data_IF_711401173212
#
_entry.id   IF_711401173212
#
_cell.length_a   1.000
_cell.length_b   1.000
_cell.length_c   1.000
_cell.angle_alpha   90.00
_cell.angle_beta   90.00
_cell.angle_gamma   90.00
#
_symmetry.space_group_name_H-M   'P 1'
#
loop_
_entity.id
_entity.type
_entity.pdbx_description
1 polymer ?
#
# COMPACT_ATOMS: atom_id res chain seq x y z
N UNK A 1 -4.94 -1.45 -32.68
CA UNK A 1 -5.10 -1.98 -31.59
C UNK A 1 -5.07 -1.58 -30.11
N UNK A 2 -3.59 -1.64 -29.90
CA UNK A 2 -3.48 -1.60 -28.77
C UNK A 2 -3.54 -0.62 -27.93
N UNK A 3 -3.52 1.00 -28.67
CA UNK A 3 -4.19 2.38 -28.53
C UNK A 3 -5.29 2.19 -27.79
N UNK A 4 -6.20 1.51 -28.31
CA UNK A 4 -7.80 1.49 -27.67
C UNK A 4 -7.53 0.51 -26.80
N UNK A 5 -6.66 -0.59 -26.23
CA UNK A 5 -6.98 -1.52 -25.36
C UNK A 5 -6.13 -0.64 -23.94
N UNK A 6 -4.87 0.20 -23.86
CA UNK A 6 -4.21 1.11 -23.44
C UNK A 6 -5.75 1.92 -22.72
N UNK A 7 -6.50 2.92 -23.35
CA UNK A 7 -7.17 3.61 -23.03
C UNK A 7 -8.24 2.98 -22.51
N UNK A 8 -8.62 1.55 -22.80
CA UNK A 8 -9.98 0.87 -22.11
C UNK A 8 -9.76 0.22 -20.64
N UNK A 9 -7.91 0.13 -20.71
CA UNK A 9 -7.87 -0.32 -19.10
C UNK A 9 -7.28 1.32 -18.58
N UNK A 10 -7.16 2.75 -19.02
CA UNK A 10 -7.09 3.11 -18.04
C UNK A 10 -8.44 4.18 -17.57
N UNK A 11 -9.41 3.95 -17.82
CA UNK A 11 -10.70 4.14 -17.77
C UNK A 11 -11.13 3.49 -16.92
N UNK A 12 -11.34 1.83 -17.02
CA UNK A 12 -11.07 1.08 -16.00
C UNK A 12 -11.10 1.05 -14.58
N UNK A 13 -9.36 1.64 -14.67
CA UNK A 13 -8.77 1.73 -13.37
C UNK A 13 -9.30 3.10 -12.42
N UNK A 14 -9.44 3.96 -13.44
CA UNK A 14 -9.89 4.99 -12.86
C UNK A 14 -11.42 4.92 -12.01
N UNK A 15 -12.56 4.20 -12.83
CA UNK A 15 -13.27 3.53 -12.21
C UNK A 15 -13.33 2.80 -11.30
N UNK A 16 -12.25 2.14 -10.91
CA UNK A 16 -12.04 0.98 -9.83
C UNK A 16 -11.47 2.25 -8.16
N UNK A 17 -10.79 3.45 -8.59
CA UNK A 17 -10.92 4.49 -8.23
C UNK A 17 -12.09 4.64 -7.16
N UNK A 18 -12.77 5.23 -7.76
CA UNK A 18 -14.20 5.18 -7.64
C UNK A 18 -15.01 4.06 -6.89
N UNK A 19 -14.68 3.48 -7.22
CA UNK A 19 -15.26 2.01 -6.41
C UNK A 19 -14.77 2.43 -5.14
N UNK A 20 -13.29 2.09 -4.92
CA UNK A 20 -12.89 1.96 -3.39
C UNK A 20 -13.06 3.10 -2.76
N UNK A 21 -13.35 4.55 -3.12
CA UNK A 21 -13.65 5.98 -2.58
C UNK A 21 -15.24 5.68 -2.14
N UNK A 22 -16.28 4.46 -2.91
CA UNK A 22 -17.71 4.40 -2.09
C UNK A 22 -17.26 3.32 -0.88
N UNK A 23 -16.54 2.20 -1.21
CA UNK A 23 -16.74 1.21 -0.59
C UNK A 23 -15.75 1.98 1.05
N UNK A 24 -14.77 2.42 1.07
CA UNK A 24 -14.59 3.31 2.20
C UNK A 24 -15.46 4.77 3.08
N UNK A 25 -16.33 5.53 1.77
CA UNK A 25 -17.27 5.96 2.51
C UNK A 25 -18.69 5.23 3.69
N UNK A 26 -18.82 4.06 2.56
CA UNK A 26 -20.37 3.34 3.05
C UNK A 26 -19.18 2.38 4.71
N UNK A 27 -18.13 2.35 4.92
CA UNK A 27 -17.32 1.76 6.04
C UNK A 27 -17.80 2.82 6.86
N UNK A 28 -16.66 4.02 6.58
CA UNK A 28 -16.33 5.27 7.16
C UNK A 28 -17.80 5.45 8.00
N UNK A 29 -18.76 5.46 7.52
CA UNK A 29 -20.56 5.81 7.82
C UNK A 29 -20.65 4.63 8.97
N UNK A 30 -20.34 2.90 8.74
CA UNK A 30 -20.82 2.54 9.31
C UNK A 30 -19.61 2.75 10.62
N UNK A 31 -18.62 3.24 10.98
CA UNK A 31 -18.14 3.26 11.96
C UNK A 31 -18.52 4.40 12.57
N UNK A 32 -18.45 5.37 11.78
CA UNK A 32 -19.16 7.30 12.24
C UNK A 32 -20.50 7.35 12.74
N UNK A 33 -21.65 6.51 11.99
CA UNK A 33 -22.55 6.89 12.38
C UNK A 33 -23.51 5.67 12.81
N UNK A 34 -22.91 4.91 12.74
CA UNK A 34 -24.16 3.43 12.89
C UNK A 34 -23.79 2.72 13.94
N UNK A 35 -22.74 2.10 13.90
CA UNK A 35 -21.68 1.35 15.31
C UNK A 35 -22.25 2.55 16.62
N UNK A 36 -22.16 3.34 16.71
CA UNK A 36 -22.12 4.36 17.87
C UNK A 36 -24.16 4.65 18.19
N UNK A 37 -24.93 4.03 17.62
CA UNK A 37 -25.97 3.23 17.83
C UNK A 37 -26.59 2.78 18.10
N UNK A 38 -25.93 1.69 18.57
CA UNK A 38 -25.74 0.40 18.40
C UNK A 38 -25.03 0.34 20.64
N UNK A 39 -26.10 -0.01 21.20
CA UNK A 39 -25.89 -0.02 22.31
C UNK A 39 -24.52 -1.19 23.24
N UNK A 40 -23.59 -0.45 23.57
CA UNK A 40 -22.27 -1.17 23.98
C UNK A 40 -22.15 -2.27 24.25
N UNK A 41 -23.47 -2.98 25.00
CA UNK A 41 -23.54 -4.67 24.91
C UNK A 41 -23.86 -4.99 24.02
N UNK A 42 -24.35 -4.69 23.31
CA UNK A 42 -24.61 -5.54 21.88
C UNK A 42 -22.95 -5.11 21.03
N UNK A 43 -22.57 -4.26 20.77
CA UNK A 43 -21.99 -3.64 20.14
C UNK A 43 -20.39 -4.68 20.34
N UNK A 44 -20.36 -5.27 21.78
CA UNK A 44 -19.08 -6.21 22.02
C UNK A 44 -19.60 -7.57 21.41
N UNK A 45 -20.64 -7.85 21.19
CA UNK A 45 -21.22 -9.41 20.41
C UNK A 45 -21.28 -9.36 19.03
N UNK A 46 -20.95 -7.73 18.96
CA UNK A 46 -20.16 -8.24 17.26
C UNK A 46 -19.50 -9.08 16.45
N UNK A 47 -19.86 -9.84 15.48
CA UNK A 47 -19.00 -10.46 15.23
C UNK A 47 -17.52 -9.53 14.20
N UNK A 48 -16.51 -10.54 14.90
CA UNK A 48 -15.65 -9.78 14.74
C UNK A 48 -14.70 -9.47 13.56
N UNK A 49 -15.49 -9.18 12.42
CA UNK A 49 -15.35 -8.33 10.90
C UNK A 49 -16.20 -7.25 11.27
N UNK A 50 -16.86 -6.99 11.82
CA UNK A 50 -18.11 -6.02 12.15
C UNK A 50 -17.22 -4.88 13.84
N UNK A 51 -16.20 -5.57 14.27
CA UNK A 51 -15.64 -4.61 15.47
C UNK A 51 -14.99 -3.61 14.73
N UNK A 52 -14.89 -2.29 15.73
CA UNK A 52 -14.97 -1.06 15.21
C UNK A 52 -13.60 -0.84 14.70
N UNK A 53 -12.47 -1.12 15.06
CA UNK A 53 -11.03 -1.49 14.14
C UNK A 53 -10.82 -2.37 12.86
N UNK A 54 -11.66 -3.13 12.83
CA UNK A 54 -11.69 -4.06 11.61
C UNK A 54 -12.28 -3.50 10.60
N UNK A 55 -13.71 -2.51 10.71
CA UNK A 55 -14.14 -1.54 10.18
C UNK A 55 -13.39 -0.56 9.56
N UNK A 56 -13.14 0.20 10.79
CA UNK A 56 -11.95 1.07 10.02
C UNK A 56 -10.85 0.47 9.30
N UNK A 57 -10.20 -0.16 9.50
CA UNK A 57 -9.14 -0.90 9.23
C UNK A 57 -9.65 -1.22 7.30
N UNK A 58 -10.74 -1.78 7.21
CA UNK A 58 -11.41 -1.81 6.19
C UNK A 58 -11.70 -0.60 5.22
N UNK A 59 -11.91 0.53 5.51
CA UNK A 59 -12.38 1.81 5.06
C UNK A 59 -10.92 2.39 4.57
N UNK A 60 -9.54 1.95 5.44
CA UNK A 60 -8.26 2.65 5.02
C UNK A 60 -8.14 1.71 4.19
N UNK A 61 -8.26 0.71 3.92
CA UNK A 61 -7.60 -0.37 3.16
C UNK A 61 -8.36 0.26 1.30
N UNK A 62 -9.64 0.59 1.44
CA UNK A 62 -10.18 0.89 -0.02
C UNK A 62 -9.05 2.02 -0.29
N UNK A 63 -9.34 2.99 0.97
CA UNK A 63 -8.11 3.96 0.07
C UNK A 63 -6.89 4.28 0.02
N UNK A 64 -6.32 2.83 0.50
CA UNK A 64 -4.69 2.03 0.09
C UNK A 64 -4.77 1.72 -1.10
N UNK A 65 -6.06 0.93 -1.12
CA UNK A 65 -5.69 0.29 -3.09
C UNK A 65 -6.06 1.52 -3.87
N UNK A 66 -7.29 2.26 -3.70
CA UNK A 66 -7.20 3.30 -4.22
C UNK A 66 -6.24 4.10 -4.86
N UNK A 67 -5.07 4.37 -3.76
CA UNK A 67 -3.68 5.00 -3.89
C UNK A 67 -2.75 4.13 -4.64
N UNK A 68 -2.58 2.73 -4.69
CA UNK A 68 -2.22 2.06 -5.44
C UNK A 68 -2.33 2.16 -6.90
N UNK A 69 -4.06 1.78 -7.63
CA UNK A 69 -4.09 2.40 -8.47
C UNK A 69 -3.44 3.51 -9.21
N UNK A 70 -3.66 5.02 -8.72
CA UNK A 70 -3.28 6.02 -9.00
C UNK A 70 -1.76 6.11 -9.46
N UNK A 71 -1.08 5.08 -8.74
CA UNK A 71 0.62 4.66 -8.77
C UNK A 71 0.34 4.30 -9.73
N UNK A 72 -0.30 2.94 -10.08
CA UNK A 72 -0.03 1.82 -11.32
C UNK A 72 -0.11 3.30 -12.69
N UNK A 73 -1.14 3.99 -12.80
CA UNK A 73 -1.98 4.81 -13.49
C UNK A 73 -0.73 5.94 -13.74
N UNK A 74 -0.28 6.57 -13.00
CA UNK A 74 1.44 7.37 -12.96
C UNK A 74 2.10 6.55 -13.67
N UNK A 75 2.66 5.15 -13.05
CA UNK A 75 3.84 4.65 -14.06
C UNK A 75 3.62 4.63 -15.24
N UNK A 76 2.41 3.75 -15.52
CA UNK A 76 2.13 4.02 -17.23
C UNK A 76 2.05 5.36 -17.94
N UNK A 77 1.77 6.44 -17.10
CA UNK A 77 1.83 7.82 -17.54
C UNK A 77 3.19 8.57 -17.92
N UNK A 78 3.51 8.47 -19.05
CA UNK A 78 5.04 8.61 -19.21
C UNK A 78 5.12 10.36 -19.27
N UNK A 79 4.08 11.60 -18.95
CA UNK A 79 4.21 12.78 -18.29
C UNK A 79 3.92 12.44 -16.83
N UNK A 80 4.12 12.00 -15.97
CA UNK A 80 3.97 11.76 -14.29
C UNK A 80 5.39 11.72 -14.08
N UNK A 81 5.80 12.62 -13.49
CA UNK A 81 7.66 12.38 -12.80
C UNK A 81 7.66 11.64 -11.55
N UNK A 82 8.53 11.38 -11.74
CA UNK A 82 9.31 10.65 -10.23
C UNK A 82 9.04 11.07 -9.09
N UNK A 83 8.73 12.59 -8.93
CA UNK A 83 8.07 12.93 -7.61
C UNK A 83 6.68 12.60 -7.60
N UNK A 84 6.02 12.70 -8.33
CA UNK A 84 4.39 12.34 -8.18
C UNK A 84 4.25 10.99 -8.00
N UNK A 85 5.10 10.02 -8.18
CA UNK A 85 4.98 8.68 -8.22
C UNK A 85 5.89 8.43 -6.83
N UNK A 86 6.91 9.06 -6.22
CA UNK A 86 7.20 9.09 -4.85
C UNK A 86 6.38 9.39 -3.94
N UNK A 87 5.57 10.63 -4.34
CA UNK A 87 4.41 11.20 -3.15
C UNK A 87 3.40 9.73 -2.84
N UNK A 88 2.75 9.43 -4.28
CA UNK A 88 1.78 8.86 -4.15
C UNK A 88 1.95 7.20 -3.17
N UNK A 89 3.37 6.72 -3.59
CA UNK A 89 4.25 5.91 -3.03
C UNK A 89 4.53 5.63 -1.38
N UNK A 90 4.48 6.87 -1.08
CA UNK A 90 4.91 7.24 0.36
C UNK A 90 3.36 7.62 1.03
N UNK A 91 2.08 8.13 0.24
CA UNK A 91 0.59 7.98 0.67
C UNK A 91 0.46 6.20 0.85
N UNK A 92 1.31 5.39 -0.12
CA UNK A 92 0.28 3.96 0.52
C UNK A 92 0.99 3.84 1.39
N UNK A 93 2.66 4.03 1.73
CA UNK A 93 2.96 3.78 3.25
C UNK A 93 2.16 4.14 4.25
N UNK A 94 1.68 5.08 4.08
CA UNK A 94 0.65 5.99 5.40
C UNK A 94 -0.13 5.19 5.51
N UNK A 95 -1.29 4.98 4.37
CA UNK A 95 -2.20 4.33 4.43
C UNK A 95 -2.12 3.04 5.07
N UNK A 96 -1.49 2.13 4.78
CA UNK A 96 -1.02 0.28 5.07
C UNK A 96 -0.19 0.85 6.39
N UNK A 97 0.30 1.59 7.19
CA UNK A 97 0.44 1.81 8.88
C UNK A 97 -0.91 2.00 9.05
N UNK A 98 -1.52 3.27 9.10
CA UNK A 98 -2.90 3.32 9.92
C UNK A 98 -3.68 2.09 10.06
N UNK A 99 -3.63 1.29 8.63
CA UNK A 99 -4.30 0.19 8.30
C UNK A 99 -4.03 -0.70 9.40
N UNK A 100 -2.30 -0.87 9.43
CA UNK A 100 -1.75 -1.96 10.66
C UNK A 100 -2.22 -1.55 12.01
N UNK A 101 -2.30 -0.44 12.46
CA UNK A 101 -2.30 0.13 13.83
C UNK A 101 -3.97 0.23 14.44
N UNK A 102 -4.81 -0.01 13.21
CA UNK A 102 -6.51 -0.01 13.48
C UNK A 102 -7.03 -1.50 13.51
N UNK A 103 -6.22 -2.30 12.97
CA UNK A 103 -6.26 -3.84 13.65
C UNK A 103 -6.19 -4.34 15.24
N UNK A 104 -7.15 -4.84 15.21
CA UNK A 104 -7.08 -5.09 16.66
C UNK A 104 -5.92 -6.17 17.12
N UNK A 105 -5.59 -6.54 17.87
CA UNK A 105 -4.66 -7.93 18.30
C UNK A 105 -5.82 -9.04 19.05
N UNK A 106 -5.87 -9.79 17.93
CA UNK A 106 -6.92 -10.74 18.06
C UNK A 106 -6.01 -12.54 18.41
N UNK A 107 -6.85 -13.42 19.21
CA UNK A 107 -6.33 -14.41 19.43
C UNK A 107 -5.84 -14.66 17.57
N UNK A 108 -4.67 -15.43 17.35
CA UNK A 108 -4.45 -15.90 15.68
C UNK A 108 -5.43 -17.20 15.68
N UNK A 109 -6.03 -17.68 16.41
CA UNK A 109 -7.20 -18.72 16.15
C UNK A 109 -8.26 -18.77 15.07
N UNK A 110 -8.40 -16.79 14.77
CA UNK A 110 -9.22 -16.70 13.48
C UNK A 110 -9.10 -16.73 12.66
N UNK A 111 -9.03 -17.65 11.26
CA UNK A 111 -8.68 -17.83 9.81
C UNK A 111 -8.77 -16.39 9.43
N UNK A 112 -10.15 -15.73 9.76
CA UNK A 112 -10.39 -14.47 8.44
C UNK A 112 -9.40 -13.44 9.20
N UNK A 113 -9.29 -13.06 10.28
CA UNK A 113 -8.47 -11.96 11.09
C UNK A 113 -6.62 -12.06 10.58
N UNK A 114 -6.53 -13.53 10.66
CA UNK A 114 -5.07 -14.05 10.33
C UNK A 114 -4.40 -13.69 9.07
N UNK A 115 -5.35 -13.78 8.44
CA UNK A 115 -5.50 -13.91 7.17
C UNK A 115 -5.60 -12.22 6.02
N UNK A 116 -6.35 -11.48 6.69
CA UNK A 116 -6.44 -10.51 6.59
C UNK A 116 -5.01 -9.48 7.27
N UNK A 117 -4.40 -9.92 8.36
CA UNK A 117 -3.13 -9.61 8.85
C UNK A 117 -2.20 -9.71 7.72
N UNK A 118 -2.16 -10.92 7.48
CA UNK A 118 -0.84 -11.13 6.56
C UNK A 118 -1.14 -10.51 4.85
N UNK A 119 -2.38 -10.20 4.46
CA UNK A 119 -2.35 -9.19 3.38
C UNK A 119 -2.10 -7.64 4.06
N UNK A 120 -2.20 -7.28 5.01
CA UNK A 120 -1.88 -5.75 5.37
C UNK A 120 -0.38 -6.39 5.15
N UNK A 121 0.62 -6.79 5.95
CA UNK A 121 1.69 -7.49 6.50
C UNK A 121 2.39 -7.28 4.64
N UNK A 122 1.45 -7.97 3.81
CA UNK A 122 2.28 -7.85 2.48
C UNK A 122 2.04 -6.94 1.71
N UNK A 123 0.81 -5.70 1.84
CA UNK A 123 0.93 -4.93 1.04
C UNK A 123 1.68 -3.55 1.45
N UNK A 124 1.79 -3.62 2.90
CA UNK A 124 2.79 -2.89 3.54
C UNK A 124 3.85 -2.96 3.13
N UNK A 125 4.40 -4.17 3.17
CA UNK A 125 6.05 -3.97 2.62
C UNK A 125 5.95 -3.64 1.03
N UNK A 126 5.07 -4.00 0.36
CA UNK A 126 4.71 -3.58 -1.13
C UNK A 126 4.93 -1.54 -1.25
N UNK A 127 4.08 -1.55 -0.25
CA UNK A 127 3.97 -0.12 -0.59
C UNK A 127 6.09 0.61 0.06
N UNK A 128 6.16 0.09 1.01
CA UNK A 128 7.57 0.45 1.53
C UNK A 128 8.56 0.49 0.12
N UNK A 129 8.33 -0.94 -0.39
CA UNK A 129 9.34 -0.88 -1.52
C UNK A 129 9.61 -0.17 -2.53
N UNK A 130 8.04 -0.35 -3.51
CA UNK A 130 7.86 1.20 -4.11
C UNK A 130 7.80 2.89 -3.96
N UNK A 131 8.09 2.91 -2.37
CA UNK A 131 8.20 4.68 -1.93
C UNK A 131 9.80 4.45 -1.79
N UNK A 132 10.99 3.72 -1.21
CA UNK A 132 12.38 3.90 -0.92
C UNK A 132 12.64 3.68 -2.96
N UNK A 133 12.12 2.72 -4.06
CA UNK A 133 12.46 2.65 -4.89
C UNK A 133 12.17 4.36 -5.88
N UNK A 134 11.31 5.29 -5.57
CA UNK A 134 10.87 6.09 -6.45
C UNK A 134 11.79 7.61 -5.49
N UNK A 135 12.17 6.79 -4.43
CA UNK A 135 12.58 7.79 -3.45
C UNK A 135 14.12 7.66 -3.97
N UNK A 136 14.90 6.40 -4.43
CA UNK A 136 16.19 6.16 -4.54
C UNK A 136 16.65 6.88 -5.92
N UNK A 137 15.56 6.73 -7.11
CA UNK A 137 15.66 7.35 -7.98
C UNK A 137 16.01 9.08 -8.04
N UNK A 138 14.41 9.79 -7.02
CA UNK A 138 15.16 11.04 -7.11
C UNK A 138 16.08 10.96 -6.50
N UNK A 139 17.08 10.49 -5.67
CA UNK A 139 18.09 10.69 -4.67
C UNK A 139 19.12 10.92 -5.65
N UNK A 140 18.98 9.32 -6.11
CA UNK A 140 20.74 9.62 -7.60
C UNK A 140 20.43 10.59 -8.61
N UNK A 141 19.33 11.16 -9.07
CA UNK A 141 19.57 12.95 -9.49
C UNK A 141 20.20 13.69 -8.83
N UNK A 142 20.88 13.35 -7.69
CA UNK A 142 21.56 14.50 -6.69
C UNK A 142 23.08 14.70 -7.28
N UNK A 143 23.85 15.27 -7.74
CA UNK A 143 25.25 15.31 -8.03
C UNK A 143 26.57 15.05 -6.49
N UNK A 144 25.51 14.68 -5.45
CA UNK A 144 26.48 14.97 -4.12
C UNK A 144 26.72 13.63 -3.63
N UNK A 145 27.98 13.48 -3.33
CA UNK A 145 28.69 11.99 -2.66
C UNK A 145 27.53 11.31 -1.49
N UNK A 146 26.72 12.24 -0.65
CA UNK A 146 25.95 12.13 -0.01
C UNK A 146 24.22 11.70 -0.51
N UNK A 147 23.92 12.55 -1.57
CA UNK A 147 22.58 12.08 -2.12
C UNK A 147 23.24 10.53 -2.79
N UNK A 148 24.10 10.37 -3.82
CA UNK A 148 24.59 9.16 -4.29
C UNK A 148 24.34 7.69 -3.08
N UNK A 149 25.08 8.10 -1.79
CA UNK A 149 25.16 6.87 -0.93
C UNK A 149 23.65 7.08 -0.24
N UNK A 150 22.43 7.97 0.09
CA UNK A 150 21.23 7.77 0.22
C UNK A 150 20.89 6.96 -1.08
N UNK A 151 20.93 7.23 -2.11
CA UNK A 151 20.36 6.67 -3.18
C UNK A 151 20.57 4.88 -3.16
N UNK A 152 21.64 4.45 -3.35
CA UNK A 152 22.49 3.56 -3.15
C UNK A 152 21.41 2.63 -1.91
N UNK A 153 21.63 3.09 -0.71
CA UNK A 153 20.64 2.66 0.92
C UNK A 153 18.98 2.60 0.64
N UNK A 154 18.86 3.68 -0.52
CA UNK A 154 16.96 3.42 -0.73
C UNK A 154 16.61 2.64 -1.65
N UNK A 155 17.62 1.90 -2.71
CA UNK A 155 17.27 0.82 -3.62
C UNK A 155 17.60 -0.73 -2.85
N UNK A 156 18.51 -0.27 -2.23
CA UNK A 156 18.90 -1.78 -1.61
C UNK A 156 17.81 -1.66 -0.55
N UNK A 157 17.63 -0.78 -0.04
CA UNK A 157 15.81 -1.02 1.38
C UNK A 157 14.81 -1.31 0.56
N UNK A 158 14.54 -0.75 -0.55
CA UNK A 158 13.44 -1.29 -1.79
C UNK A 158 13.61 -2.57 -2.06
N UNK A 159 14.78 -3.36 -2.44
CA UNK A 159 14.89 -4.44 -2.59
C UNK A 159 14.46 -5.55 -1.61
N UNK A 160 14.91 -5.39 -0.06
CA UNK A 160 14.55 -5.78 0.90
C UNK A 160 13.13 -6.06 1.36
N UNK A 161 12.60 -4.92 1.04
CA UNK A 161 10.89 -4.60 1.06
C UNK A 161 10.19 -5.60 0.06
N UNK A 162 10.67 -5.42 -0.93
CA UNK A 162 10.30 -6.11 -1.94
C UNK A 162 10.41 -8.27 -1.48
N UNK A 163 11.43 -8.07 -1.02
CA UNK A 163 11.69 -9.78 -0.64
C UNK A 163 10.54 -10.22 0.45
N UNK A 164 9.88 -9.29 1.13
CA UNK A 164 9.05 -9.15 2.44
C UNK A 164 8.01 -9.44 1.65
N UNK A 165 7.79 -8.27 1.01
CA UNK A 165 6.31 -8.34 0.34
C UNK A 165 5.55 -9.73 -0.50
N UNK A 166 7.40 -10.22 -1.18
CA UNK A 166 7.29 -11.78 -1.60
C UNK A 166 6.57 -13.04 -0.75
N UNK A 167 7.57 -12.68 0.50
CA UNK A 167 7.35 -14.25 1.51
C UNK A 167 6.04 -13.74 2.13
N UNK A 168 5.01 -12.41 2.61
CA UNK A 168 4.30 -12.11 3.12
C UNK A 168 2.89 -12.60 2.42
N UNK A 169 2.97 -12.54 0.71
CA UNK A 169 2.24 -12.56 0.17
C UNK A 169 2.09 -14.13 -0.42
N UNK A 170 3.78 -15.15 -0.02
CA UNK A 170 2.81 -16.39 -0.17
C UNK A 170 2.71 -17.05 0.79
N UNK A 171 3.07 -16.84 2.33
CA UNK A 171 2.22 -16.76 3.25
C UNK A 171 0.84 -16.45 3.38
N UNK A 172 0.13 -15.61 2.85
CA UNK A 172 -1.20 -15.01 2.78
C UNK A 172 -1.62 -16.03 1.76
N UNK A 173 -1.46 -16.43 0.71
CA UNK A 173 -2.04 -17.51 -0.40
C UNK A 173 -2.39 -18.71 -0.04
N UNK A 174 -1.30 -18.74 1.05
CA UNK A 174 -1.01 -20.29 1.56
C UNK A 174 -2.57 -20.58 2.48
N UNK A 175 -2.44 -19.22 3.12
CA UNK A 175 -3.25 -19.67 4.16
C UNK A 175 -5.11 -19.27 4.40
N UNK A 176 -5.46 -20.57 5.00
CA UNK A 176 -6.66 -20.87 4.57
C UNK A 176 -8.00 -20.11 4.90
N UNK A 177 -8.60 -18.99 3.84
CA UNK A 177 -9.49 -20.42 2.66
C UNK A 177 -7.90 -19.72 1.29
N UNK A 178 -7.78 -20.89 1.22
CA UNK A 178 -6.28 -20.94 -0.21
C UNK A 178 -6.90 -19.97 -1.03
N UNK A 179 -6.03 -19.23 -2.07
CA UNK A 179 -6.21 -18.26 -2.85
C UNK A 179 -5.28 -18.71 -4.09
N UNK A 180 -5.50 -18.19 -5.29
CA UNK A 180 -5.08 -18.52 -6.18
C UNK A 180 -4.07 -17.11 -6.56
N UNK A 181 -3.01 -17.73 -6.80
CA UNK A 181 -1.76 -16.66 -7.41
C UNK A 181 -2.30 -15.71 -8.53
N UNK A 182 -2.34 -14.58 -8.38
CA UNK A 182 -2.81 -13.92 -9.66
C UNK A 182 -1.30 -13.39 -10.42
N UNK A 183 -1.43 -13.44 -11.83
CA UNK A 183 -0.44 -13.02 -12.69
C UNK A 183 -0.28 -11.44 -11.92
N UNK A 184 0.99 -10.93 -11.92
CA UNK A 184 1.07 -9.47 -11.54
C UNK A 184 1.07 -8.22 -12.95
N UNK A 185 0.27 -7.36 -12.24
CA UNK A 185 -0.13 -6.35 -13.17
C UNK A 185 0.37 -4.86 -12.64
N UNK A 186 0.11 -3.82 -13.43
CA UNK A 186 -0.14 -2.48 -12.51
C UNK A 186 1.57 -2.23 -11.66
N UNK A 187 1.55 -1.53 -10.47
CA UNK A 187 3.22 -1.14 -9.83
C UNK A 187 3.52 -2.59 -9.02
N UNK A 188 2.73 -3.33 -8.87
CA UNK A 188 3.16 -4.88 -8.34
C UNK A 188 4.63 -4.97 -9.64
N UNK A 189 3.75 -5.34 -10.74
CA UNK A 189 4.80 -6.05 -12.37
C UNK A 189 6.00 -4.74 -12.26
N UNK A 190 5.73 -3.34 -12.06
CA UNK A 190 6.54 -2.90 -12.09
C UNK A 190 7.87 -3.02 -11.68
N UNK A 191 7.51 -2.81 -10.31
CA UNK A 191 7.83 -3.12 -9.17
C UNK A 191 9.02 -4.41 -9.01
N UNK A 192 8.74 -5.57 -9.58
CA UNK A 192 9.08 -6.92 -9.95
C UNK A 192 9.99 -6.59 -10.79
N UNK A 193 9.62 -6.17 -12.01
CA UNK A 193 10.94 -5.82 -12.81
C UNK A 193 12.04 -4.68 -12.88
N UNK A 194 11.73 -3.57 -12.04
CA UNK A 194 12.71 -2.26 -12.36
C UNK A 194 13.55 -2.77 -11.29
N UNK A 195 12.95 -3.02 -9.43
CA UNK A 195 13.62 -2.92 -8.71
C UNK A 195 15.12 -3.75 -8.66
N UNK A 196 15.08 -5.25 -8.99
CA UNK A 196 16.40 -5.92 -8.81
C UNK A 196 17.72 -5.54 -10.42
N UNK A 197 16.85 -5.06 -11.42
CA UNK A 197 17.88 -4.90 -12.49
C UNK A 197 18.22 -3.37 -11.60
N UNK A 198 17.60 -2.13 -11.45
CA UNK A 198 18.50 -1.16 -11.22
C UNK A 198 18.93 -1.14 -10.08
N UNK A 199 18.61 -1.67 -8.95
CA UNK A 199 19.54 -1.79 -7.42
C UNK A 199 20.88 -2.98 -7.83
N UNK A 200 20.77 -3.74 -8.90
CA UNK A 200 22.24 -4.45 -9.19
C UNK A 200 23.08 -3.33 -10.25
N UNK A 201 22.57 -2.83 -11.02
CA UNK A 201 22.91 -1.79 -12.10
C UNK A 201 23.71 -0.93 -11.23
N UNK A 202 23.27 -0.11 -9.83
CA UNK A 202 23.51 0.86 -9.20
C UNK A 202 24.98 0.51 -8.13
N UNK A 203 24.79 -0.89 -7.84
CA UNK A 203 25.50 -1.71 -7.26
C UNK A 203 26.84 -1.78 -7.75
N UNK A 204 26.85 -2.13 -9.27
CA UNK A 204 27.91 -2.08 -10.29
C UNK A 204 28.85 -0.91 -10.18
N UNK A 205 28.21 0.49 -11.16
CA UNK A 205 28.59 1.22 -11.40
C UNK A 205 29.57 1.92 -10.01
N UNK A 206 28.49 1.77 -8.75
CA UNK A 206 29.34 2.05 -7.56
C UNK A 206 30.66 1.61 -7.32
N UNK A 207 30.57 0.28 -7.80
CA UNK A 207 32.13 -0.65 -7.16
C UNK A 207 33.45 -0.05 -8.42
N UNK A 208 33.05 0.18 -9.72
CA UNK A 208 33.41 0.61 -10.73
C UNK A 208 34.13 1.38 -10.40
N UNK A 209 33.25 2.53 -10.00
CA UNK A 209 34.42 3.88 -9.92
C UNK A 209 34.83 4.15 -8.43
N UNK A 210 34.54 2.72 -7.25
CA UNK A 210 35.18 2.81 -6.11
C UNK A 210 36.45 1.83 -6.27
N UNK A 211 36.69 1.35 -7.48
CA UNK A 211 37.97 0.26 -8.00
C UNK A 211 39.00 0.94 -8.80
N UNK A 212 38.77 2.23 -8.94
CA UNK A 212 39.55 3.43 -9.33
C UNK A 212 40.87 4.27 -8.21
N UNK A 213 40.19 3.69 -6.90
CA UNK A 213 40.42 4.05 -5.48
C UNK A 213 40.88 3.16 -4.45
N UNK A 214 41.78 2.24 -4.34
CA UNK A 214 42.56 1.65 -3.63
C UNK A 214 41.80 0.10 -3.58
N UNK A 215 42.57 -0.89 -2.77
CA UNK A 215 42.83 -2.08 -2.88
C UNK A 215 42.39 -2.74 -2.10
N UNK A 216 40.97 -3.97 -2.07
CA UNK A 216 41.00 -5.11 -1.52
C UNK A 216 40.69 -4.56 0.29
N UNK A 217 39.48 -4.78 0.85
CA UNK A 217 38.98 -4.82 1.59
C UNK A 217 37.46 -5.01 2.07
N UNK A 218 36.46 -6.79 2.63
CA UNK A 218 35.33 -6.66 3.40
C UNK A 218 34.45 -7.12 2.03
N UNK A 219 33.70 -8.09 2.17
CA UNK A 219 32.59 -8.73 1.85
C UNK A 219 31.64 -7.82 2.13
N UNK A 220 30.76 -7.76 0.91
CA UNK A 220 28.89 -7.55 0.89
C UNK A 220 28.50 -7.08 2.23
N UNK A 221 28.32 -6.03 3.34
CA UNK A 221 28.11 -5.81 4.32
C UNK A 221 26.37 -5.47 4.12
N UNK A 222 26.02 -6.39 4.83
CA UNK A 222 24.49 -6.45 5.27
C UNK A 222 24.18 -4.91 5.40
N UNK A 223 22.95 -4.83 5.43
CA UNK A 223 22.14 -3.35 5.57
C UNK A 223 22.41 -2.89 7.35
N UNK A 224 23.83 -2.38 7.62
CA UNK A 224 24.11 -1.96 8.94
C UNK A 224 23.39 -0.48 9.54
N UNK A 225 23.10 0.47 8.62
CA UNK A 225 22.88 1.17 8.88
C UNK A 225 20.83 1.35 8.57
N UNK A 226 20.38 1.92 9.13
CA UNK A 226 18.99 2.16 8.65
C UNK A 226 18.44 3.01 7.29
N UNK A 227 17.66 2.68 6.75
CA UNK A 227 17.65 3.24 5.13
C UNK A 227 17.04 4.95 5.23
N UNK A 228 17.40 5.57 4.66
CA UNK A 228 17.09 7.25 4.74
C UNK A 228 15.49 7.49 5.00
N UNK A 229 15.37 8.58 5.53
CA UNK A 229 13.45 8.49 6.07
C UNK A 229 12.50 9.07 4.78
N UNK A 230 11.86 8.40 4.68
CA UNK A 230 11.11 8.73 3.38
C UNK A 230 10.14 10.03 3.58
N UNK A 231 9.85 10.78 2.48
CA UNK A 231 9.43 12.42 2.88
C UNK A 231 7.85 12.12 3.40
N UNK A 232 7.47 12.89 3.62
CA UNK A 232 6.34 13.26 4.38
C UNK A 232 5.26 14.01 3.54
N UNK A 233 4.09 13.16 3.31
CA UNK A 233 3.03 13.77 2.21
C UNK A 233 1.66 13.86 2.93
N UNK A 234 0.84 14.89 2.62
CA UNK A 234 -0.85 14.86 3.26
C UNK A 234 -1.19 13.69 2.28
N UNK A 235 -2.47 12.79 3.01
CA UNK A 235 -2.98 11.74 2.06
C UNK A 235 -3.83 12.71 1.16
N UNK A 236 -4.50 12.63 0.12
CA UNK A 236 -5.16 12.93 -0.82
C UNK A 236 -6.31 12.90 -0.90
N UNK A 237 -6.77 10.98 -0.41
CA UNK A 237 -7.77 10.80 -1.01
C UNK A 237 -8.76 10.00 0.71
N UNK A 238 -9.86 10.95 0.45
CA UNK A 238 -10.40 10.62 1.45
C UNK A 238 -11.86 9.49 1.46
N UNK A 239 -12.61 9.19 2.33
CA UNK A 239 -14.07 8.26 1.83
C UNK A 239 -15.08 8.92 1.06
N UNK A 240 -15.55 8.75 0.22
CA UNK A 240 -16.63 9.54 -0.61
C UNK A 240 -17.55 9.75 0.66
N UNK A 241 -18.23 10.88 0.78
CA UNK A 241 -19.13 11.01 1.21
C UNK A 241 -20.42 9.84 1.48
N UNK A 242 -20.91 9.33 2.85
CA UNK A 242 -22.13 8.88 2.36
C UNK A 242 -23.06 9.32 3.77
N UNK A 243 -24.19 9.68 3.35
CA UNK A 243 -25.88 9.44 4.14
C UNK A 243 -26.20 8.57 3.91
N UNK A 244 -26.46 7.80 5.16
CA UNK A 244 -27.89 6.67 5.60
C UNK A 244 -29.10 7.58 5.19
N UNK A 245 -29.85 7.02 4.11
CA UNK A 245 -31.02 7.10 3.79
C UNK A 245 -32.04 7.20 4.52
N UNK A 246 -32.72 8.59 4.37
CA UNK A 246 -34.18 8.88 5.15
C UNK A 246 -34.77 7.69 5.61
N UNK A 247 -35.32 7.41 6.68
CA UNK A 247 -36.36 6.16 7.44
C UNK A 247 -37.91 6.32 6.12
N UNK A 248 -37.94 5.13 5.52
CA UNK A 248 -39.31 5.12 5.20
C UNK A 248 -40.51 5.58 5.52
N UNK A 249 -41.47 6.13 5.37
CA UNK A 249 -42.55 6.98 5.91
C UNK A 249 -43.52 5.88 6.28
N UNK A 250 -43.47 4.88 5.44
CA UNK A 250 -44.40 3.50 6.13
C UNK A 250 -43.64 3.00 7.39
N UNK A 251 -42.53 2.93 7.57
CA UNK A 251 -41.98 2.35 8.48
C UNK A 251 -41.93 3.56 10.01
N UNK A 252 -42.32 4.57 9.88
CA UNK A 252 -42.50 5.42 10.66
C UNK A 252 -43.69 5.27 11.57
N UNK A 253 -44.68 4.56 11.00
CA UNK A 253 -46.02 4.99 12.12
C UNK A 253 -45.65 3.53 12.66
N UNK A 254 -45.21 2.23 12.46
CA UNK A 254 -45.03 0.96 13.41
C UNK A 254 -43.65 1.24 14.49
N UNK A 255 -42.97 2.45 14.39
CA UNK A 255 -42.12 3.05 15.80
C UNK A 255 -42.70 3.56 16.84
N UNK A 256 -43.67 4.36 16.51
CA UNK A 256 -44.58 5.29 17.62
C UNK A 256 -45.75 4.53 18.04
N UNK A 257 -45.76 3.06 18.31
CA UNK A 257 -46.74 2.14 18.75
C UNK A 257 -46.10 1.20 19.78
#
# INVERSE_FOLDING_TARGET
NDTKKHVYGAESRRATVDVFLKAAGYLDCAVNQVLPQIPPEKRRALPVDLVEGNLKALSLQGLGQGVDMQLGLAIDNPKATLAVKRRLACEMVKYWQQIKDSIPELPLSDGWAKKHTLFVKWKYAEAKAAAYYFHGLILDEGNTEKSQEMAISSLQASEEFLKESKRASKAFHSTPPTSRISTPFGTTKHLLDMIPKETLSKLQNNQDLNTQERPSNTGVSQIITPPPPLPDFPLALNPEEYELPQLDPLLKKEANH
#
